data_IF_688330569504
#
_entry.id   IF_688330569504
#
_cell.length_a   1.000
_cell.length_b   1.000
_cell.length_c   1.000
_cell.angle_alpha   90.00
_cell.angle_beta   90.00
_cell.angle_gamma   90.00
#
_symmetry.space_group_name_H-M   'P 1'
#
loop_
_entity.id
_entity.type
_entity.pdbx_description
1 polymer ?
#
# COMPACT_ATOMS: atom_id res chain seq x y z
N UNK A 1 -17.00 7.75 16.00
CA UNK A 1 -16.36 6.23 15.36
C UNK A 1 -15.26 6.07 16.56
N UNK A 2 -15.57 4.83 17.97
CA UNK A 2 -14.27 4.63 18.41
C UNK A 2 -13.21 4.47 17.94
N UNK A 3 -12.08 4.99 18.09
CA UNK A 3 -10.57 4.81 17.57
C UNK A 3 -10.12 2.87 18.03
N UNK A 4 -10.80 2.54 19.01
CA UNK A 4 -10.66 0.84 19.48
C UNK A 4 -10.98 0.00 17.72
N UNK A 5 -11.92 0.34 17.49
CA UNK A 5 -12.97 0.06 16.31
C UNK A 5 -11.77 0.11 15.01
N UNK A 6 -11.82 1.13 14.76
CA UNK A 6 -10.78 1.62 13.48
C UNK A 6 -9.26 1.06 13.72
N UNK A 7 -8.49 0.92 14.88
CA UNK A 7 -7.43 -0.34 14.48
C UNK A 7 -7.37 -1.93 14.48
N UNK A 8 -8.91 -2.20 14.76
CA UNK A 8 -9.39 -3.60 14.56
C UNK A 8 -9.29 -4.23 12.76
N UNK A 9 -10.21 -2.88 12.29
CA UNK A 9 -10.62 -3.08 10.70
C UNK A 9 -9.10 -2.40 10.24
N UNK A 10 -8.14 -2.05 10.29
CA UNK A 10 -6.83 -1.77 9.91
C UNK A 10 -6.28 -3.06 9.74
N UNK A 11 -6.00 -3.25 10.64
CA UNK A 11 -5.31 -4.78 10.91
C UNK A 11 -5.90 -5.96 10.03
N UNK A 12 -7.33 -6.05 9.95
CA UNK A 12 -7.79 -6.69 9.10
C UNK A 12 -7.39 -6.51 7.87
N UNK A 13 -7.82 -5.15 7.48
CA UNK A 13 -7.39 -5.27 5.52
C UNK A 13 -6.20 -5.50 5.41
N UNK A 14 -5.02 -5.11 6.23
CA UNK A 14 -3.84 -4.97 6.16
C UNK A 14 -3.32 -6.67 6.39
N UNK A 15 -4.00 -7.70 7.07
CA UNK A 15 -3.63 -9.06 7.08
C UNK A 15 -4.61 -9.35 5.94
N UNK A 16 -5.61 -9.06 5.07
CA UNK A 16 -5.66 -9.37 4.06
C UNK A 16 -5.12 -9.35 2.78
N UNK A 17 -4.63 -8.21 2.85
CA UNK A 17 -3.35 -7.52 1.77
C UNK A 17 -2.36 -8.57 1.96
N UNK A 18 -1.67 -8.59 3.22
CA UNK A 18 -0.58 -9.75 3.30
C UNK A 18 -0.75 -11.30 2.73
N UNK A 19 -2.16 -11.87 3.39
CA UNK A 19 -2.98 -13.17 2.24
C UNK A 19 -2.85 -13.25 1.27
N UNK A 20 -2.79 -12.04 0.40
CA UNK A 20 -2.93 -12.34 -0.87
C UNK A 20 -1.37 -11.83 -1.50
N UNK A 21 -0.43 -11.12 -0.72
CA UNK A 21 1.01 -10.87 -1.45
C UNK A 21 1.88 -12.10 -1.28
N UNK A 22 1.90 -12.70 0.44
CA UNK A 22 1.98 -13.64 0.02
C UNK A 22 2.23 -15.15 -0.71
N UNK A 23 1.16 -15.50 -1.32
CA UNK A 23 1.24 -16.44 -2.62
C UNK A 23 1.82 -15.95 -3.90
N UNK A 24 1.90 -14.52 -3.97
CA UNK A 24 2.83 -13.85 -5.00
C UNK A 24 4.20 -13.63 -4.82
N UNK A 25 4.51 -14.33 -4.01
CA UNK A 25 6.26 -14.34 -3.30
C UNK A 25 6.60 -12.98 -3.20
N UNK A 26 5.93 -11.87 -2.61
CA UNK A 26 6.28 -10.65 -2.26
C UNK A 26 6.17 -11.12 -1.00
N UNK A 27 7.24 -10.74 0.15
CA UNK A 27 7.62 -10.09 1.02
C UNK A 27 6.83 -9.17 1.78
N UNK A 28 6.14 -9.74 3.00
CA UNK A 28 5.27 -8.16 3.49
C UNK A 28 5.85 -8.23 4.96
N UNK A 29 5.53 -7.52 5.85
CA UNK A 29 5.28 -7.27 7.28
C UNK A 29 4.76 -6.93 7.77
N UNK A 30 3.54 -7.49 9.02
CA UNK A 30 2.80 -6.13 9.78
C UNK A 30 3.18 -5.85 10.81
N UNK A 31 2.94 -4.15 10.98
CA UNK A 31 4.05 -3.36 11.61
C UNK A 31 2.97 -2.39 12.62
N UNK A 32 3.43 -2.46 13.92
CA UNK A 32 2.22 -1.51 14.61
C UNK A 32 3.69 -0.40 15.18
N UNK A 33 2.94 0.88 14.48
CA UNK A 33 3.25 2.11 15.14
C UNK A 33 2.98 2.72 16.66
N UNK A 34 4.00 3.68 17.04
CA UNK A 34 4.38 4.10 18.34
C UNK A 34 2.89 4.61 19.02
N UNK A 35 2.35 5.27 17.79
CA UNK A 35 0.70 5.86 17.90
C UNK A 35 -0.24 4.88 17.70
N UNK A 36 -0.09 3.58 17.72
CA UNK A 36 -1.16 2.18 17.69
C UNK A 36 -1.63 2.00 16.35
N UNK A 37 -0.80 2.87 15.03
CA UNK A 37 -1.60 2.52 13.80
C UNK A 37 -1.17 1.54 13.45
N UNK A 38 -1.38 0.75 12.08
CA UNK A 38 -1.16 -0.34 11.77
C UNK A 38 -0.68 0.18 10.54
N UNK A 39 0.59 -0.59 10.38
CA UNK A 39 1.09 -0.58 8.63
C UNK A 39 1.59 -1.95 8.02
N UNK A 40 1.84 -2.01 6.60
CA UNK A 40 2.44 -2.99 6.37
C UNK A 40 3.84 -3.40 5.54
N UNK A 41 5.11 -2.84 5.72
CA UNK A 41 6.10 -3.00 5.18
C UNK A 41 6.44 -3.88 4.02
N UNK A 42 6.42 -3.51 3.14
CA UNK A 42 6.27 -4.29 1.62
C UNK A 42 8.04 -4.24 1.14
N UNK A 43 8.25 -5.58 1.04
CA UNK A 43 9.71 -5.22 0.46
C UNK A 43 9.92 -5.80 -1.41
N UNK A 44 10.88 -4.73 -1.50
CA UNK A 44 11.05 -5.07 -2.98
C UNK A 44 12.24 -5.96 -3.50
N UNK A 45 12.33 -6.39 -4.42
CA UNK A 45 13.69 -7.30 -4.80
C UNK A 45 15.10 -6.87 -4.57
N UNK A 46 15.16 -5.45 -4.02
CA UNK A 46 16.77 -4.87 -3.30
C UNK A 46 16.78 -4.95 -1.93
N UNK A 47 15.67 -5.66 -1.54
CA UNK A 47 15.12 -5.54 -0.02
C UNK A 47 14.84 -3.96 0.66
N UNK A 48 14.56 -3.19 -0.13
CA UNK A 48 14.18 -1.97 0.58
C UNK A 48 12.76 -2.24 0.59
N UNK A 49 12.14 -1.98 1.92
CA UNK A 49 10.85 -1.38 2.98
C UNK A 49 10.52 -0.45 2.55
N UNK A 50 9.05 -0.50 2.10
CA UNK A 50 8.19 0.92 1.71
C UNK A 50 7.02 0.38 2.65
N UNK A 51 6.72 1.40 3.26
CA UNK A 51 5.39 1.17 4.60
C UNK A 51 3.88 1.57 4.09
N UNK A 52 3.07 0.11 3.56
CA UNK A 52 1.81 0.64 3.09
C UNK A 52 0.82 0.46 4.68
N UNK A 53 -0.22 1.53 3.83
CA UNK A 53 -0.84 1.58 4.97
C UNK A 53 -2.33 1.57 4.67
N UNK A 54 -3.75 1.38 5.38
CA UNK A 54 -5.11 1.75 4.85
C UNK A 54 -5.47 3.02 5.70
N UNK A 55 -6.43 3.54 4.68
CA UNK A 55 -7.10 4.64 4.67
C UNK A 55 -9.02 4.03 5.18
N UNK A 56 -9.40 4.08 6.19
CA UNK A 56 -10.59 3.29 6.08
C UNK A 56 -11.93 4.24 5.50
N UNK A 57 -11.74 4.85 5.61
CA UNK A 57 -13.28 5.92 5.40
C UNK A 57 -13.31 5.61 3.78
N UNK A 58 -12.40 5.68 3.17
CA UNK A 58 -12.64 5.23 1.38
C UNK A 58 -11.79 4.07 1.01
N UNK A 59 -11.35 3.12 2.41
CA UNK A 59 -10.83 1.69 2.03
C UNK A 59 -9.72 1.69 0.92
N UNK A 60 -8.94 2.82 1.20
CA UNK A 60 -8.10 3.14 0.22
C UNK A 60 -6.40 2.38 0.88
N UNK A 61 -5.74 1.66 -0.06
CA UNK A 61 -4.38 1.41 0.67
C UNK A 61 -3.54 2.32 -0.22
N UNK A 62 -2.33 2.81 0.63
CA UNK A 62 -1.40 3.63 0.25
C UNK A 62 -0.51 3.80 0.73
N UNK A 63 0.70 4.35 0.47
CA UNK A 63 2.39 4.65 0.98
C UNK A 63 3.12 6.27 0.53
N UNK A 64 3.51 6.55 0.86
CA UNK A 64 4.43 7.58 0.72
C UNK A 64 4.41 8.63 1.60
N UNK A 65 5.24 9.15 2.42
CA UNK A 65 6.10 9.80 3.68
C UNK A 65 4.99 11.01 3.75
N UNK A 66 4.97 11.63 2.36
CA UNK A 66 4.04 13.34 2.91
C UNK A 66 2.67 13.35 2.23
N UNK A 67 2.17 14.50 2.45
CA UNK A 67 0.30 14.22 2.29
C UNK A 67 -0.15 14.34 1.13
N UNK A 68 0.82 15.35 0.14
CA UNK A 68 0.45 15.34 -1.29
C UNK A 68 1.29 14.05 -2.51
N UNK A 69 2.17 12.74 -1.61
CA UNK A 69 3.06 11.92 -2.09
C UNK A 69 1.96 10.76 -1.86
N UNK A 70 0.74 10.73 -1.63
CA UNK A 70 0.12 9.59 -1.58
C UNK A 70 -0.33 9.01 -2.64
N UNK A 71 0.35 7.92 -3.33
CA UNK A 71 -0.55 7.01 -3.94
C UNK A 71 -1.58 6.37 -3.28
N UNK A 72 -3.09 6.42 -3.34
CA UNK A 72 -4.00 5.81 -3.01
C UNK A 72 -4.75 4.92 -3.92
N UNK A 73 -4.54 3.39 -3.94
CA UNK A 73 -5.38 2.53 -4.69
C UNK A 73 -6.96 2.44 -3.98
N UNK A 74 -7.91 2.74 -5.04
CA UNK A 74 -9.39 2.20 -4.67
C UNK A 74 -9.28 0.11 -4.99
N UNK A 75 -9.27 -0.25 -4.10
CA UNK A 75 -9.28 -1.47 -3.94
C UNK A 75 -8.66 -2.40 -3.56
N UNK A 76 -8.72 -3.27 -3.04
CA UNK A 76 -7.62 -4.53 -2.58
C UNK A 76 -7.09 -5.19 -3.44
N UNK A 77 -7.68 -5.88 -4.71
CA UNK A 77 -7.16 -6.53 -5.62
C UNK A 77 -6.07 -5.49 -6.65
N UNK A 78 -7.25 -4.51 -6.95
CA UNK A 78 -5.74 -3.23 -7.74
C UNK A 78 -4.35 -3.08 -6.60
N UNK A 79 -4.69 -2.76 -5.73
CA UNK A 79 -3.17 -2.66 -4.75
C UNK A 79 -2.91 -3.68 -5.03
N UNK A 80 -2.94 -4.82 -4.42
CA UNK A 80 -2.30 -6.38 -4.76
C UNK A 80 -1.13 -6.34 -5.92
N UNK A 81 -2.23 -6.08 -7.38
CA UNK A 81 -1.12 -6.14 -8.66
C UNK A 81 -0.51 -5.12 -8.76
N UNK A 82 -0.96 -3.79 -8.28
CA UNK A 82 0.32 -3.09 -7.75
C UNK A 82 1.92 -3.12 -7.28
N UNK A 83 1.29 -3.21 -5.99
CA UNK A 83 2.25 -3.97 -4.97
C UNK A 83 3.30 -5.38 -5.87
N UNK A 84 2.81 -6.12 -6.00
CA UNK A 84 3.42 -7.17 -6.88
C UNK A 84 4.13 -6.56 -7.88
N UNK A 85 3.55 -5.73 -9.24
CA UNK A 85 4.59 -4.88 -9.94
C UNK A 85 5.49 -4.51 -9.34
N UNK A 86 5.58 -3.35 -8.50
CA UNK A 86 6.48 -2.82 -7.24
C UNK A 86 7.67 -3.63 -6.83
N UNK A 87 7.40 -5.40 -6.01
CA UNK A 87 8.61 -5.79 -5.60
C UNK A 87 8.98 -6.15 -6.53
N UNK A 88 8.52 -6.54 -7.72
CA UNK A 88 9.27 -7.09 -8.75
C UNK A 88 9.83 -6.25 -9.52
N UNK A 89 9.58 -4.91 -9.87
CA UNK A 89 10.39 -4.19 -10.55
C UNK A 89 11.66 -3.43 -9.40
N UNK A 90 11.30 -3.07 -8.27
CA UNK A 90 11.71 -2.38 -7.28
C UNK A 90 10.84 -0.99 -6.90
N UNK A 91 10.81 -0.40 -5.78
CA UNK A 91 10.55 0.80 -5.50
C UNK A 91 11.18 1.78 -6.43
N UNK A 92 10.27 2.89 -7.01
CA UNK A 92 10.97 4.08 -7.59
C UNK A 92 12.13 4.93 -6.65
N UNK A 93 13.29 5.47 -7.73
CA UNK A 93 14.15 5.72 -6.49
C UNK A 93 13.99 7.14 -6.12
N UNK A 94 12.75 7.66 -7.03
CA UNK A 94 12.27 8.99 -6.32
C UNK A 94 10.46 8.67 -6.37
N UNK A 95 9.85 9.91 -5.48
CA UNK A 95 8.54 9.40 -5.12
C UNK A 95 7.58 9.78 -6.11
N UNK A 96 6.66 9.03 -6.17
CA UNK A 96 5.75 9.07 -7.52
C UNK A 96 5.19 10.86 -6.77
N UNK A 97 5.51 11.81 -7.98
CA UNK A 97 5.08 12.46 -7.71
C UNK A 97 3.63 12.59 -8.20
N UNK A 98 2.92 13.80 -7.77
CA UNK A 98 1.21 13.94 -7.66
C UNK A 98 0.57 12.34 -6.93
N UNK A 99 -0.58 12.70 -6.72
CA UNK A 99 -1.85 12.07 -6.07
C UNK A 99 -2.09 11.56 -7.29
N UNK A 100 -1.88 10.18 -7.91
CA UNK A 100 -2.38 9.40 -8.83
C UNK A 100 -3.43 8.37 -8.26
N UNK A 101 -4.79 8.75 -8.36
CA UNK A 101 -5.84 8.04 -8.38
C UNK A 101 -6.21 6.69 -9.16
N UNK A 102 -5.87 5.58 -8.83
CA UNK A 102 -6.40 4.83 -10.19
C UNK A 102 -7.90 4.48 -9.70
N UNK A 103 -8.99 5.47 -10.19
CA UNK A 103 -10.46 4.74 -10.14
C UNK A 103 -10.81 3.97 -10.89
N UNK A 104 -9.98 2.97 -11.77
CA UNK A 104 -10.55 1.84 -13.09
C UNK A 104 -9.75 1.22 -12.77
N UNK A 105 -9.98 -0.12 -12.36
CA UNK A 105 -9.03 -1.37 -11.86
C UNK A 105 -8.42 -1.86 -13.78
N UNK A 106 -8.06 -0.75 -14.12
CA UNK A 106 -7.02 -0.84 -15.69
C UNK A 106 -6.43 0.12 -15.80
N UNK A 107 -5.09 -0.40 -15.99
CA UNK A 107 -3.37 0.06 -15.90
C UNK A 107 -3.17 1.26 -17.13
N UNK A 108 -3.02 2.77 -16.45
CA UNK A 108 -2.67 3.39 -17.43
C UNK A 108 -0.82 3.65 -17.37
N UNK A 109 0.15 3.24 -18.32
CA UNK A 109 1.25 3.72 -17.92
C UNK A 109 1.38 5.78 -18.30
N UNK A 110 1.73 5.62 -16.97
CA UNK A 110 2.17 7.65 -17.33
C UNK A 110 3.40 7.82 -17.70
N UNK A 111 3.32 7.92 -18.90
CA UNK A 111 4.41 8.52 -19.73
C UNK A 111 5.14 10.04 -19.52
N UNK A 112 6.54 9.52 -18.77
CA UNK A 112 7.02 10.54 -18.59
C UNK A 112 7.50 11.34 -20.11
N UNK A 113 7.75 12.50 -20.02
CA UNK A 113 7.98 13.43 -20.95
C UNK A 113 9.96 14.02 -20.64
#
# INVERSE_FOLDING_TARGET
MDTKHQSVYEKRLLTELHGKLSPRGVTAVLIVEDDGRYGLDVYDLRARPRRVYVHLAFLWIYWGDLADERVSIFRLEAAVDRLVSLAGTGWPDHEPGDLRFDLHGSMRAGKTR
#
